data_IF_781014372897
#
_entry.id   IF_781014372897
#
_cell.length_a   1.000
_cell.length_b   1.000
_cell.length_c   1.000
_cell.angle_alpha   90.00
_cell.angle_beta   90.00
_cell.angle_gamma   90.00
#
_symmetry.space_group_name_H-M   'P 1'
#
loop_
_entity.id
_entity.type
_entity.pdbx_description
1 polymer ?
#
# COMPACT_ATOMS: atom_id res chain seq x y z
N UNK A 1 44.99 1.11 13.82
CA UNK A 1 44.49 0.19 12.94
C UNK A 1 43.20 0.40 13.28
N UNK A 2 42.78 1.12 12.10
CA UNK A 2 40.98 1.50 11.28
C UNK A 2 40.21 0.21 11.47
N UNK A 3 39.22 -0.14 12.08
CA UNK A 3 38.16 -1.21 11.69
C UNK A 3 36.80 -0.65 11.58
N UNK A 4 36.83 0.17 10.43
CA UNK A 4 35.09 0.53 9.77
C UNK A 4 34.38 -0.77 9.99
N UNK A 5 33.93 -1.45 10.58
CA UNK A 5 32.98 -2.42 10.33
C UNK A 5 31.35 -1.67 10.87
N UNK A 6 30.99 -1.27 9.63
CA UNK A 6 30.07 -1.48 9.41
C UNK A 6 29.05 -0.64 9.79
N UNK A 7 28.82 0.89 10.38
CA UNK A 7 27.38 1.00 10.77
C UNK A 7 26.23 0.66 10.03
N UNK A 8 25.93 -0.75 10.00
CA UNK A 8 24.46 -1.22 9.79
C UNK A 8 23.43 -0.63 10.37
N UNK A 9 23.32 0.84 9.77
CA UNK A 9 21.97 1.21 9.75
C UNK A 9 20.81 0.64 10.06
N UNK A 10 20.30 0.70 11.54
CA UNK A 10 19.52 0.44 12.29
C UNK A 10 18.03 1.10 10.83
N UNK A 11 17.68 0.15 9.84
CA UNK A 11 16.91 0.79 9.09
C UNK A 11 15.59 0.94 9.48
N UNK A 12 15.31 1.96 9.59
CA UNK A 12 13.80 2.30 10.10
C UNK A 12 12.74 1.10 9.32
N UNK A 13 12.32 0.08 10.25
CA UNK A 13 11.39 -0.95 9.28
C UNK A 13 10.10 -0.64 8.67
N UNK A 14 9.28 1.15 9.50
CA UNK A 14 8.16 1.33 9.29
C UNK A 14 8.71 2.02 7.51
N UNK A 15 10.03 2.71 7.63
CA UNK A 15 9.95 3.42 6.31
C UNK A 15 10.17 2.54 5.77
N UNK A 16 10.94 1.34 5.75
CA UNK A 16 11.51 0.21 4.38
C UNK A 16 9.98 -0.35 4.02
N UNK A 17 8.87 -0.64 5.20
CA UNK A 17 7.86 -1.12 4.82
C UNK A 17 6.86 -0.14 3.50
N UNK A 18 6.80 1.04 3.96
CA UNK A 18 6.22 2.01 3.39
C UNK A 18 7.13 2.21 1.99
N UNK A 19 7.73 1.78 1.55
CA UNK A 19 8.86 1.80 -0.27
C UNK A 19 8.82 0.45 -0.70
N UNK A 20 8.59 -0.74 0.24
CA UNK A 20 7.97 -2.07 -0.24
C UNK A 20 6.69 -1.74 -0.52
N UNK A 21 5.47 -1.17 -0.33
CA UNK A 21 4.39 -1.20 -0.26
C UNK A 21 4.22 -0.34 -1.22
N UNK A 22 4.45 1.10 -1.28
CA UNK A 22 4.62 1.89 -2.65
C UNK A 22 4.79 1.62 -3.93
N UNK A 23 6.09 0.28 -3.76
CA UNK A 23 6.66 -0.54 -5.17
C UNK A 23 5.67 -1.69 -5.33
N UNK A 24 5.19 -2.17 -4.16
CA UNK A 24 4.10 -3.58 -4.55
C UNK A 24 2.54 -2.60 -5.63
N UNK A 25 2.31 -0.89 -5.13
CA UNK A 25 1.32 -0.51 -5.95
C UNK A 25 1.51 -0.49 -7.27
N UNK A 26 3.01 -0.04 -7.77
CA UNK A 26 3.68 0.12 -8.39
C UNK A 26 3.71 -0.72 -9.83
N UNK A 27 4.23 -1.73 -9.13
CA UNK A 27 4.17 -3.44 -10.07
C UNK A 27 3.09 -4.16 -10.13
N UNK A 28 2.11 -3.42 -9.58
CA UNK A 28 0.51 -4.46 -9.72
C UNK A 28 0.48 -5.40 -8.69
N UNK A 29 1.17 -5.66 -7.64
CA UNK A 29 1.01 -6.46 -6.65
C UNK A 29 0.19 -6.16 -5.64
N UNK A 30 -0.40 -5.19 -5.62
CA UNK A 30 -1.22 -4.26 -4.63
C UNK A 30 -2.22 -5.60 -3.39
N UNK A 31 -1.84 -5.99 -2.80
CA UNK A 31 -3.17 -6.88 -2.00
C UNK A 31 -2.77 -8.42 -3.04
N UNK A 32 -2.32 -9.00 -4.26
CA UNK A 32 -2.26 -10.19 -4.52
C UNK A 32 -0.69 -10.68 -4.81
N UNK A 33 -0.51 -11.86 -4.94
CA UNK A 33 0.41 -12.65 -5.16
C UNK A 33 0.85 -12.88 -6.02
N UNK A 34 0.09 -12.29 -7.18
CA UNK A 34 0.62 -12.36 -9.11
C UNK A 34 0.12 -10.41 -9.22
N UNK A 35 0.84 -10.10 -10.22
CA UNK A 35 0.75 -8.59 -10.90
C UNK A 35 -0.94 -8.92 -11.63
N UNK A 36 -1.48 -7.54 -11.59
CA UNK A 36 -2.58 -7.32 -11.70
C UNK A 36 -2.12 -6.20 -13.14
N UNK A 37 -3.05 -6.32 -14.14
CA UNK A 37 -2.94 -5.52 -15.40
C UNK A 37 -3.39 -4.25 -14.87
N UNK A 38 -2.95 -3.16 -15.73
CA UNK A 38 -3.37 -1.36 -15.24
C UNK A 38 -5.27 -1.52 -15.40
N UNK A 39 -5.22 -2.03 -16.55
CA UNK A 39 -7.16 -2.14 -16.40
C UNK A 39 -7.47 -2.72 -15.19
N UNK A 40 -7.24 -3.71 -14.87
CA UNK A 40 -7.76 -4.85 -13.70
C UNK A 40 -7.55 -4.13 -12.14
N UNK A 41 -5.99 -2.87 -11.82
CA UNK A 41 -5.96 -2.36 -10.94
C UNK A 41 -6.93 -1.61 -10.65
N UNK A 42 -6.97 -0.79 -11.98
CA UNK A 42 -8.15 0.81 -11.77
C UNK A 42 -9.19 0.17 -11.28
N UNK A 43 -9.85 -1.33 -12.17
CA UNK A 43 -11.16 -1.34 -11.98
C UNK A 43 -10.97 -1.86 -10.30
N UNK A 44 -10.44 -2.28 -9.92
CA UNK A 44 -10.79 -2.94 -8.82
C UNK A 44 -10.61 -1.59 -7.53
N UNK A 45 -9.63 -1.01 -8.05
CA UNK A 45 -9.65 0.36 -6.69
C UNK A 45 -10.69 0.94 -7.17
N UNK A 46 -11.63 1.06 -8.14
CA UNK A 46 -12.82 2.11 -8.12
C UNK A 46 -13.99 1.22 -7.66
N UNK A 47 -13.77 -0.45 -8.11
CA UNK A 47 -14.93 -1.51 -7.34
C UNK A 47 -15.00 -1.19 -5.59
N UNK A 48 -13.60 -1.01 -4.79
CA UNK A 48 -13.41 -1.30 -3.34
C UNK A 48 -13.53 0.17 -2.86
N UNK A 49 -13.41 1.40 -3.46
CA UNK A 49 -13.63 2.69 -3.41
C UNK A 49 -15.17 3.00 -3.17
N UNK A 50 -16.05 1.98 -4.31
CA UNK A 50 -17.81 2.67 -4.41
C UNK A 50 -17.71 1.69 -3.30
N UNK A 51 -17.62 0.53 -2.86
CA UNK A 51 -18.54 -0.45 -2.05
C UNK A 51 -19.22 0.10 -1.24
N UNK A 52 -20.12 -0.43 -1.01
CA UNK A 52 -21.27 0.21 -0.10
C UNK A 52 -20.55 -0.43 1.66
N UNK A 53 -19.87 -1.73 1.32
CA UNK A 53 -19.77 -2.65 2.65
C UNK A 53 -18.41 -2.11 2.92
N UNK A 54 -17.50 -1.28 2.20
CA UNK A 54 -16.77 -0.21 2.67
C UNK A 54 -16.98 1.05 2.99
N UNK A 55 -17.65 2.05 2.28
CA UNK A 55 -18.24 2.86 2.55
C UNK A 55 -18.89 2.57 3.89
N UNK A 56 -19.65 2.09 4.77
CA UNK A 56 -20.22 2.21 6.09
C UNK A 56 -19.34 1.81 6.50
N UNK A 57 -18.34 1.54 6.95
CA UNK A 57 -17.29 1.22 7.84
C UNK A 57 -16.24 2.53 8.23
N UNK A 58 -16.87 3.53 7.13
CA UNK A 58 -16.01 4.79 7.18
C UNK A 58 -16.80 5.23 8.65
N UNK A 59 -15.16 6.01 9.51
CA UNK A 59 -15.46 6.99 10.02
C UNK A 59 -17.21 8.17 9.86
N UNK A 60 -18.20 8.37 10.84
CA UNK A 60 -18.90 8.83 10.52
C UNK A 60 -18.73 10.36 10.01
N UNK A 61 -17.59 11.28 10.46
CA UNK A 61 -17.40 12.39 9.56
C UNK A 61 -16.92 12.71 8.72
N UNK A 62 -16.49 11.57 7.52
CA UNK A 62 -16.41 11.19 6.36
C UNK A 62 -17.54 11.23 5.36
N UNK A 63 -18.68 11.46 5.98
CA UNK A 63 -20.21 11.65 5.21
C UNK A 63 -20.16 11.14 4.17
N UNK A 64 -19.74 9.56 4.14
CA UNK A 64 -19.24 8.36 3.08
C UNK A 64 -20.76 8.38 1.79
N UNK A 65 -22.03 8.97 2.28
CA UNK A 65 -22.97 8.71 2.14
C UNK A 65 -23.56 10.43 1.11
N UNK A 66 -23.11 11.27 1.24
CA UNK A 66 -23.04 11.94 0.71
C UNK A 66 -22.94 12.44 -0.79
#
# INVERSE_FOLDING_TARGET
MHSTAASVSTRNIHAVNIVKRVKEKLEGYDGTNEPMSIAQQVDWVIKESTSTDNLCKMYEGWTSWI
#
